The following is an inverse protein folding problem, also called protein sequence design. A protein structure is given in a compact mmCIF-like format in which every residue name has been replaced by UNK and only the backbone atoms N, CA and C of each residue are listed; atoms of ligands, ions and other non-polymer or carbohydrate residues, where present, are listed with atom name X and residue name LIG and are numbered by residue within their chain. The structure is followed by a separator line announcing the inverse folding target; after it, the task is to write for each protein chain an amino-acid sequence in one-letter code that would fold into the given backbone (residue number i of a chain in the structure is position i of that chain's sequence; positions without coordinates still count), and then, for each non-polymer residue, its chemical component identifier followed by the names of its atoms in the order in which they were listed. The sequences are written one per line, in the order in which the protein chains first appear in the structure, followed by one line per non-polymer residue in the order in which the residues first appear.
data_IF_976245000187
#
_entry.id   IF_976245000187
#
_cell.length_a   1.000
_cell.length_b   1.000
_cell.length_c   1.000
_cell.angle_alpha   90.00
_cell.angle_beta   90.00
_cell.angle_gamma   90.00
#
_symmetry.space_group_name_H-M   'P 1'
#
loop_
_entity.id
_entity.type
_entity.pdbx_description
1 polymer ?
#
# COMPACT_ATOMS: atom_id res chain seq x y z
N UNK A 1 -2.13 29.02 4.12
CA UNK A 1 -2.47 28.65 5.47
C UNK A 1 -1.02 28.62 6.59
N UNK A 2 0.29 28.17 5.48
CA UNK A 2 1.44 28.41 6.45
C UNK A 2 2.29 29.23 6.69
N UNK A 3 1.76 30.85 5.37
CA UNK A 3 2.08 32.36 5.58
C UNK A 3 1.50 32.45 6.74
N UNK A 4 0.12 32.68 7.22
CA UNK A 4 -0.20 32.92 8.91
C UNK A 4 0.61 32.42 9.77
N UNK A 5 1.39 31.19 9.86
CA UNK A 5 1.47 30.65 10.94
C UNK A 5 3.34 31.14 10.80
N UNK A 6 4.25 31.09 10.15
CA UNK A 6 6.01 32.10 9.74
C UNK A 6 5.18 33.72 10.64
N UNK A 7 4.62 34.23 9.79
CA UNK A 7 4.10 35.57 10.70
C UNK A 7 3.91 35.20 11.72
N UNK A 8 3.06 34.32 12.79
CA UNK A 8 2.77 34.40 14.08
C UNK A 8 4.26 33.95 14.90
N UNK A 9 5.04 33.01 14.32
CA UNK A 9 6.23 32.78 14.47
C UNK A 9 7.16 33.90 14.62
N UNK A 10 7.23 34.74 13.57
CA UNK A 10 8.09 35.91 14.18
C UNK A 10 7.60 37.32 14.48
N UNK A 11 6.16 36.94 14.87
CA UNK A 11 5.64 37.78 16.31
C UNK A 11 6.05 37.43 17.46
N UNK A 12 6.22 36.15 17.59
CA UNK A 12 6.11 35.56 18.95
C UNK A 12 7.86 35.60 18.97
N UNK A 13 8.88 35.24 18.38
CA UNK A 13 10.16 35.85 18.68
C UNK A 13 10.22 37.66 18.98
N UNK A 14 9.84 38.54 18.10
CA UNK A 14 9.70 39.63 18.01
C UNK A 14 9.34 40.23 19.79
N UNK A 15 7.87 39.43 20.16
CA UNK A 15 7.31 39.92 21.40
C UNK A 15 8.74 39.45 22.67
N UNK A 16 8.74 38.14 22.50
CA UNK A 16 10.14 37.42 23.93
C UNK A 16 11.43 38.31 23.78
N UNK A 17 11.85 39.15 22.42
CA UNK A 17 12.91 40.21 22.45
C UNK A 17 12.56 41.30 23.21
N UNK A 18 10.94 41.68 22.81
CA UNK A 18 10.80 42.70 23.36
C UNK A 18 10.22 42.92 25.17
N UNK A 19 9.99 41.80 25.43
CA UNK A 19 9.84 41.43 26.70
C UNK A 19 11.28 41.30 27.64
N UNK A 20 12.58 41.10 27.24
CA UNK A 20 13.51 40.48 27.84
C UNK A 20 13.29 39.73 28.49
N UNK A 21 12.69 38.96 27.80
CA UNK A 21 12.35 37.46 28.56
C UNK A 21 13.68 36.00 28.16
N UNK A 22 14.26 36.58 27.11
CA UNK A 22 15.34 35.67 27.23
C UNK A 22 16.77 35.43 28.02
N UNK A 23 17.12 37.29 28.95
CA UNK A 23 18.06 37.10 29.35
C UNK A 23 17.91 37.16 31.12
N UNK A 24 16.42 36.56 31.57
CA UNK A 24 16.25 37.42 32.67
C UNK A 24 15.98 36.29 33.72
N UNK A 25 15.11 35.19 32.80
CA UNK A 25 14.74 33.82 33.91
C UNK A 25 15.19 32.80 33.51
N UNK A 26 14.98 31.62 34.15
CA UNK A 26 14.84 30.35 34.09
C UNK A 26 13.77 30.10 32.80
N UNK A 27 12.52 30.04 33.17
CA UNK A 27 11.23 30.60 32.46
C UNK A 27 11.59 30.88 31.35
N UNK A 28 11.90 32.01 31.02
CA UNK A 28 12.38 32.84 30.06
C UNK A 28 13.08 31.93 29.03
N UNK A 29 14.15 31.13 29.26
CA UNK A 29 15.22 30.41 28.43
C UNK A 29 13.96 29.46 28.11
N UNK A 30 13.74 29.00 28.84
CA UNK A 30 12.29 27.73 28.09
C UNK A 30 11.32 27.80 27.38
N UNK A 31 11.14 29.08 27.30
CA UNK A 31 10.65 30.11 26.27
C UNK A 31 10.73 30.39 24.91
N UNK A 32 12.56 30.66 25.18
CA UNK A 32 12.84 30.68 24.08
C UNK A 32 13.34 29.26 23.37
N UNK A 33 13.76 28.48 23.94
CA UNK A 33 14.21 27.40 23.04
C UNK A 33 12.65 26.83 22.67
N UNK A 34 11.52 26.76 23.31
CA UNK A 34 10.23 26.43 22.77
C UNK A 34 10.00 27.42 21.45
N UNK A 35 10.28 28.52 21.18
CA UNK A 35 9.76 29.46 20.07
C UNK A 35 11.23 28.60 18.59
N UNK A 36 12.18 28.48 18.94
CA UNK A 36 13.44 27.38 18.24
C UNK A 36 12.42 26.81 17.82
N UNK A 37 12.17 25.54 18.80
CA UNK A 37 11.59 23.98 18.29
C UNK A 37 10.36 24.50 16.96
N UNK A 38 9.49 25.44 17.97
CA UNK A 38 8.27 25.69 17.16
C UNK A 38 8.34 26.30 15.30
N UNK A 39 9.86 27.16 15.11
CA UNK A 39 10.54 27.30 14.04
C UNK A 39 10.98 25.84 12.99
N UNK A 40 11.79 25.32 14.13
CA UNK A 40 12.46 23.83 13.41
C UNK A 40 11.10 22.82 12.74
N UNK A 41 10.04 23.00 13.87
CA UNK A 41 9.00 22.41 13.68
C UNK A 41 8.06 22.57 12.16
N UNK A 42 8.34 24.04 12.06
CA UNK A 42 7.20 24.86 10.95
C UNK A 42 8.09 24.71 9.97
N UNK A 43 9.69 24.64 9.59
CA UNK A 43 10.55 23.88 8.87
C UNK A 43 10.08 22.72 8.02
N UNK A 44 10.20 22.17 9.24
CA UNK A 44 10.15 20.60 8.69
C UNK A 44 8.34 20.00 7.82
N UNK A 45 7.46 21.22 8.40
CA UNK A 45 6.15 21.14 7.79
C UNK A 45 6.01 21.84 6.90
N UNK A 46 6.99 22.84 6.40
CA UNK A 46 7.39 23.44 4.80
C UNK A 46 7.44 22.16 3.80
N UNK A 47 8.52 21.58 4.15
CA UNK A 47 9.24 20.42 3.36
C UNK A 47 8.42 19.88 3.13
N UNK A 48 7.72 18.76 4.18
CA UNK A 48 6.25 17.66 4.18
C UNK A 48 5.30 18.45 3.52
N UNK A 49 5.15 20.10 3.61
CA UNK A 49 3.82 20.26 2.61
C UNK A 49 4.02 19.86 0.90
N UNK A 50 5.42 20.64 0.89
CA UNK A 50 5.75 20.96 -0.86
C UNK A 50 5.59 19.35 -1.31
N UNK A 51 6.35 18.05 -0.45
CA UNK A 51 6.52 17.01 -0.66
C UNK A 51 5.04 16.64 -0.95
N UNK A 52 3.63 16.92 -0.48
CA UNK A 52 2.67 16.52 -0.36
C UNK A 52 2.01 16.91 -1.85
N UNK A 53 2.58 18.02 -2.09
CA UNK A 53 2.16 18.86 -3.70
C UNK A 53 2.83 18.06 -4.91
N UNK A 54 3.89 18.06 -4.27
CA UNK A 54 4.33 17.37 -5.60
C UNK A 54 4.08 15.85 -5.51
N UNK A 55 3.47 14.80 -4.30
CA UNK A 55 2.78 13.37 -4.73
C UNK A 55 1.77 13.67 -5.47
N UNK A 56 0.38 15.10 -5.01
CA UNK A 56 -0.19 15.31 -5.82
C UNK A 56 -0.40 15.41 -7.18
N UNK A 57 0.45 15.84 -7.37
CA UNK A 57 0.93 16.41 -8.77
C UNK A 57 1.01 14.53 -9.38
N UNK A 58 1.86 13.91 -8.65
CA UNK A 58 2.23 12.44 -9.67
C UNK A 58 0.82 12.21 -9.61
N UNK A 59 0.01 11.97 -8.65
CA UNK A 59 -1.30 11.47 -8.73
C UNK A 59 -2.27 11.59 -9.63
N UNK A 60 -2.31 13.46 -10.01
CA UNK A 60 -3.00 13.38 -10.90
C UNK A 60 -2.25 13.09 -12.32
N UNK A 61 -0.72 13.10 -12.75
CA UNK A 61 -0.34 12.54 -13.55
C UNK A 61 -0.77 10.81 -14.05
N UNK A 62 -0.98 10.60 -12.48
CA UNK A 62 -0.94 8.73 -13.32
C UNK A 62 -2.84 8.73 -13.30
N UNK A 63 -3.41 9.77 -13.09
CA UNK A 63 -5.04 9.74 -13.56
C UNK A 63 -4.83 9.90 -14.85
N UNK A 64 -4.59 11.10 -15.66
CA UNK A 64 -4.60 11.14 -16.90
C UNK A 64 -4.17 10.14 -18.05
N UNK A 65 -2.66 9.98 -17.50
CA UNK A 65 -2.09 8.35 -17.93
C UNK A 65 -2.90 7.36 -18.29
N UNK A 66 -3.62 7.32 -17.33
CA UNK A 66 -4.89 6.13 -16.93
C UNK A 66 -6.09 6.28 -17.72
N UNK A 67 -6.86 7.38 -17.49
CA UNK A 67 -7.99 8.18 -18.63
C UNK A 67 -7.16 7.79 -20.03
N UNK A 68 -5.96 8.07 -20.61
CA UNK A 68 -5.54 7.58 -21.95
C UNK A 68 -5.59 6.10 -22.42
N UNK A 69 -5.47 5.01 -21.62
CA UNK A 69 -5.38 4.11 -21.70
C UNK A 69 -6.74 3.33 -21.34
N UNK A 70 -8.00 4.02 -20.56
CA UNK A 70 -8.87 3.33 -20.72
C UNK A 70 -9.80 3.93 -21.71
N UNK A 71 -9.52 4.67 -22.16
CA UNK A 71 -9.87 5.33 -23.58
C UNK A 71 -9.40 4.94 -24.70
N UNK A 72 -7.86 3.88 -24.77
CA UNK A 72 -8.00 3.22 -25.91
C UNK A 72 -8.32 1.93 -25.85
N UNK A 73 -8.48 1.38 -24.66
CA UNK A 73 -8.67 0.00 -24.49
C UNK A 73 -10.60 -0.26 -24.74
N UNK A 74 -11.54 0.78 -24.37
CA UNK A 74 -12.77 0.54 -23.83
C UNK A 74 -13.41 1.78 -25.07
N UNK A 75 -12.92 2.45 -25.60
CA UNK A 75 -13.58 3.07 -26.14
C UNK A 75 -14.58 2.94 -27.22
N UNK A 76 -15.07 1.59 -27.85
CA UNK A 76 -15.65 0.70 -28.14
C UNK A 76 -16.71 0.14 -27.21
N UNK A 77 -16.64 0.01 -25.80
CA UNK A 77 -17.44 -0.85 -24.99
C UNK A 77 -18.78 0.53 -24.57
N UNK A 78 -19.76 1.17 -25.21
CA UNK A 78 -20.76 1.23 -24.46
C UNK A 78 -21.09 1.10 -23.20
N UNK A 79 -20.38 -0.13 -22.60
CA UNK A 79 -21.14 -1.25 -21.37
C UNK A 79 -20.26 -0.18 -20.19
N UNK A 80 -19.37 0.84 -20.15
CA UNK A 80 -18.96 2.00 -19.00
C UNK A 80 -19.89 2.86 -18.18
N UNK A 81 -20.50 2.98 -19.07
CA UNK A 81 -21.88 3.46 -17.77
C UNK A 81 -23.32 2.54 -17.84
N UNK A 82 -22.74 1.34 -17.21
CA UNK A 82 -23.87 0.28 -16.65
C UNK A 82 -23.73 1.26 -14.80
N UNK A 83 -24.56 2.36 -14.80
CA UNK A 83 -25.36 2.34 -13.89
C UNK A 83 -25.55 1.27 -12.91
N UNK A 84 -24.66 1.00 -11.80
CA UNK A 84 -25.39 0.05 -10.89
C UNK A 84 -26.90 -0.36 -10.97
N UNK A 85 -27.53 -1.07 -11.78
CA UNK A 85 -28.79 -1.02 -12.03
C UNK A 85 -29.26 -1.26 -10.49
N UNK A 86 -29.27 -0.85 -9.50
CA UNK A 86 -30.49 -1.23 -8.15
C UNK A 86 -31.04 -2.42 -8.57
N UNK A 87 -30.47 -3.91 -8.26
CA UNK A 87 -31.74 -5.00 -8.81
C UNK A 87 -32.64 -5.57 -8.34
N UNK A 88 -33.26 -4.33 -8.46
CA UNK A 88 -35.05 -4.39 -7.96
C UNK A 88 -35.11 -5.19 -8.95
N UNK A 89 -34.87 -6.25 -9.11
CA UNK A 89 -35.55 -7.50 -9.67
C UNK A 89 -36.03 -8.18 -9.25
N UNK A 90 -37.52 -8.21 -8.38
CA UNK A 90 -38.33 -9.13 -7.71
C UNK A 90 -37.71 -10.06 -7.22
N UNK A 91 -37.93 -10.34 -5.89
CA UNK A 91 -37.90 -11.64 -5.32
C UNK A 91 -37.56 -12.35 -4.52
N UNK A 92 -36.43 -12.30 -3.95
CA UNK A 92 -36.14 -12.37 -2.88
C UNK A 92 -34.91 -11.78 -1.94
N UNK A 93 -35.53 -11.31 -0.85
CA UNK A 93 -34.40 -11.06 0.33
C UNK A 93 -33.28 -11.27 0.70
N UNK A 94 -32.13 -10.95 0.11
CA UNK A 94 -31.43 -11.59 0.41
C UNK A 94 -30.47 -10.16 1.63
N UNK A 95 -30.84 -10.37 2.67
CA UNK A 95 -30.53 -9.72 4.14
C UNK A 95 -28.98 -9.84 4.33
N UNK A 96 -28.16 -8.60 4.13
CA UNK A 96 -26.95 -8.01 4.08
C UNK A 96 -26.74 -8.71 5.55
N UNK A 97 -25.65 -9.49 5.24
CA UNK A 97 -24.13 -9.98 5.61
C UNK A 97 -22.90 -9.62 5.80
N UNK A 98 -23.19 -8.23 6.07
CA UNK A 98 -21.50 -7.40 6.59
C UNK A 98 -21.02 -8.53 7.30
N UNK A 99 -20.19 -9.33 6.69
CA UNK A 99 -19.14 -9.72 7.16
C UNK A 99 -17.87 -9.16 7.49
N UNK A 100 -18.00 -8.74 8.84
CA UNK A 100 -16.61 -8.85 9.54
C UNK A 100 -15.74 -9.09 9.28
N UNK A 101 -14.52 -8.33 8.35
CA UNK A 101 -13.18 -9.45 8.03
C UNK A 101 -11.89 -9.25 8.78
N UNK A 102 -12.88 -8.70 10.40
CA UNK A 102 -11.67 -9.09 11.72
C UNK A 102 -12.35 -10.56 12.70
N UNK A 103 -11.64 -11.03 12.36
CA UNK A 103 -11.38 -12.34 13.74
C UNK A 103 -11.78 -13.67 12.89
N UNK A 104 -10.77 -14.69 12.91
CA UNK A 104 -11.00 -16.00 13.30
C UNK A 104 -10.58 -16.81 12.40
N UNK A 105 -9.71 -17.48 11.96
CA UNK A 105 -9.35 -18.53 11.97
C UNK A 105 -10.37 -19.61 11.02
N UNK A 106 -10.33 -19.65 9.61
CA UNK A 106 -10.36 -20.41 8.95
C UNK A 106 -9.16 -20.24 7.77
N UNK A 107 -8.63 -20.92 7.69
CA UNK A 107 -7.39 -21.21 6.79
C UNK A 107 -8.31 -22.51 5.82
N UNK A 108 -8.74 -22.30 4.87
CA UNK A 108 -9.02 -23.00 3.69
C UNK A 108 -8.19 -23.82 3.69
N UNK A 109 -8.38 -25.06 3.88
CA UNK A 109 -7.45 -26.22 3.21
C UNK A 109 -7.67 -26.29 1.80
N UNK A 110 -7.28 -25.59 0.74
CA UNK A 110 -7.68 -25.92 -0.45
C UNK A 110 -7.29 -27.74 -0.95
N UNK A 111 -8.88 -28.64 -1.22
CA UNK A 111 -9.21 -29.73 -1.23
C UNK A 111 -7.97 -30.15 -2.42
N UNK A 112 -7.14 -30.63 -2.51
CA UNK A 112 -6.14 -31.58 -3.28
C UNK A 112 -7.17 -32.25 -4.27
N UNK A 113 -7.52 -31.54 -5.14
CA UNK A 113 -8.28 -32.73 -6.42
C UNK A 113 -8.03 -32.04 -7.01
N UNK A 114 -7.51 -33.07 -7.78
CA UNK A 114 -7.09 -33.01 -10.19
C UNK A 114 -6.18 -32.22 -9.77
N UNK A 115 -4.97 -32.05 -10.30
CA UNK A 115 -4.03 -31.71 -10.99
C UNK A 115 -3.73 -31.29 -12.26
N UNK A 116 -4.84 -30.80 -12.65
CA UNK A 116 -5.18 -29.91 -14.52
C UNK A 116 -5.42 -28.90 -14.61
N UNK A 117 -4.49 -28.17 -13.24
CA UNK A 117 -4.99 -26.34 -13.56
C UNK A 117 -3.47 -25.85 -13.94
N UNK A 118 -2.12 -26.90 -14.15
CA UNK A 118 -0.65 -26.22 -14.31
C UNK A 118 -0.37 -25.78 -15.63
N UNK A 119 -0.06 -24.80 -15.93
CA UNK A 119 0.12 -24.46 -17.61
C UNK A 119 1.39 -24.15 -17.61
N UNK A 120 2.51 -23.74 -16.57
CA UNK A 120 4.25 -23.87 -16.58
C UNK A 120 4.85 -23.41 -15.60
N UNK A 121 5.66 -24.65 -15.25
CA UNK A 121 6.75 -24.59 -13.97
C UNK A 121 8.18 -23.67 -13.94
N UNK A 122 7.77 -23.24 -13.19
CA UNK A 122 8.91 -22.44 -13.42
C UNK A 122 10.58 -22.15 -12.16
N UNK A 123 11.69 -22.78 -12.25
CA UNK A 123 12.44 -22.93 -11.36
C UNK A 123 13.23 -21.72 -11.15
N UNK A 124 13.33 -20.89 -9.66
CA UNK A 124 13.59 -19.83 -9.37
C UNK A 124 14.76 -19.93 -8.12
N UNK A 125 16.49 -20.11 -7.94
CA UNK A 125 17.17 -19.93 -6.75
C UNK A 125 17.34 -18.57 -6.20
N UNK A 126 16.62 -19.15 -4.99
CA UNK A 126 16.96 -17.92 -3.91
C UNK A 126 18.49 -17.13 -4.13
N UNK A 127 18.25 -15.85 -3.92
CA UNK A 127 19.44 -15.22 -4.09
C UNK A 127 20.19 -15.72 -3.05
N UNK A 128 19.42 -15.65 -1.65
CA UNK A 128 19.90 -15.31 -0.37
C UNK A 128 20.66 -16.76 0.51
N UNK A 129 19.88 -18.01 -0.13
CA UNK A 129 19.85 -19.15 0.25
C UNK A 129 20.51 -20.08 -0.51
N UNK A 130 20.64 -19.77 -1.59
CA UNK A 130 20.41 -20.99 -2.86
C UNK A 130 19.51 -22.09 -2.74
N UNK A 131 18.68 -21.82 -2.23
CA UNK A 131 17.56 -22.92 -2.07
C UNK A 131 16.65 -22.95 -3.68
N UNK A 132 16.21 -23.97 -4.47
CA UNK A 132 15.34 -24.00 -5.16
C UNK A 132 14.08 -23.67 -4.97
N UNK A 133 13.39 -22.61 -5.94
CA UNK A 133 11.84 -22.68 -5.55
C UNK A 133 11.54 -22.97 -6.91
N UNK A 134 10.36 -23.75 -6.54
CA UNK A 134 9.31 -24.08 -8.02
C UNK A 134 8.27 -23.20 -8.09
N UNK A 135 7.77 -22.12 -8.91
CA UNK A 135 6.30 -21.55 -8.75
C UNK A 135 5.34 -22.93 -10.47
N UNK A 136 4.74 -22.69 -9.78
CA UNK A 136 3.35 -23.50 -11.07
C UNK A 136 2.12 -22.69 -11.45
N UNK A 137 2.34 -21.55 -11.98
CA UNK A 137 1.54 -21.00 -12.50
C UNK A 137 -0.04 -21.57 -13.06
N UNK A 138 -0.74 -21.20 -12.64
CA UNK A 138 -2.17 -21.74 -13.37
C UNK A 138 -3.18 -20.49 -13.40
N UNK A 139 -4.26 -21.14 -14.26
CA UNK A 139 -5.55 -20.41 -14.09
C UNK A 139 -6.42 -20.82 -13.88
N UNK A 140 -7.58 -20.16 -12.45
CA UNK A 140 -8.81 -20.61 -12.39
C UNK A 140 -9.70 -20.63 -13.62
N UNK A 141 -11.45 -21.26 -12.94
CA UNK A 141 -12.48 -20.88 -13.47
C UNK A 141 -12.89 -19.80 -13.99
N UNK A 142 -12.33 -18.81 -12.99
CA UNK A 142 -13.07 -17.54 -13.47
C UNK A 142 -12.00 -16.65 -14.38
N UNK A 143 -10.73 -17.14 -14.63
CA UNK A 143 -9.52 -16.33 -15.11
C UNK A 143 -8.63 -15.95 -14.27
N UNK A 144 -8.46 -16.08 -13.25
CA UNK A 144 -7.15 -15.61 -12.26
C UNK A 144 -6.45 -16.13 -12.17
N UNK A 145 -5.21 -15.43 -12.82
CA UNK A 145 -3.64 -16.15 -12.73
C UNK A 145 -3.34 -16.54 -10.77
N UNK A 146 -2.73 -17.53 -10.42
CA UNK A 146 -2.85 -18.35 -9.45
C UNK A 146 -1.44 -19.26 -9.31
N UNK A 147 -0.39 -18.64 -8.17
CA UNK A 147 1.04 -19.31 -8.08
C UNK A 147 0.94 -20.33 -6.84
N UNK A 148 0.92 -21.53 -7.16
CA UNK A 148 1.83 -22.40 -5.92
C UNK A 148 2.97 -22.25 -6.40
N UNK A 149 3.60 -22.09 -5.19
CA UNK A 149 5.25 -21.96 -4.48
C UNK A 149 5.91 -23.22 -3.48
N UNK A 150 6.28 -24.17 -4.02
CA UNK A 150 6.37 -25.16 -3.30
C UNK A 150 8.40 -24.90 -3.43
N UNK A 151 8.73 -24.96 -1.91
CA UNK A 151 10.06 -25.30 -1.93
C UNK A 151 10.92 -26.82 -2.54
N UNK A 152 11.78 -27.09 -3.43
CA UNK A 152 12.20 -28.25 -3.61
C UNK A 152 12.26 -29.35 -2.45
N UNK A 153 11.72 -30.50 -2.20
CA UNK A 153 11.93 -31.31 -1.15
C UNK A 153 12.75 -32.29 -2.26
N UNK A 154 13.72 -33.03 -1.87
CA UNK A 154 14.23 -33.84 -2.02
C UNK A 154 13.53 -35.53 -1.81
N UNK A 155 12.51 -36.03 -1.89
CA UNK A 155 11.41 -36.72 -2.10
C UNK A 155 12.26 -38.01 -2.62
N UNK A 156 13.79 -37.48 -3.55
CA UNK A 156 14.34 -39.23 -4.11
C UNK A 156 15.21 -39.55 -2.79
N UNK A 157 14.84 -40.57 -1.70
CA UNK A 157 15.64 -41.68 -1.39
C UNK A 157 16.50 -41.88 -2.31
N UNK A 158 17.63 -41.25 -2.71
CA UNK A 158 18.64 -41.95 -3.17
C UNK A 158 19.21 -43.10 -2.32
N UNK A 159 18.49 -44.48 -2.46
CA UNK A 159 19.64 -45.36 -1.64
C UNK A 159 20.73 -45.35 -2.18
N UNK A 160 21.65 -45.02 -1.46
CA UNK A 160 23.26 -45.51 -2.08
C UNK A 160 23.79 -46.91 -2.24
N UNK A 161 23.53 -47.16 -3.74
CA UNK A 161 24.14 -48.13 -3.71
C UNK A 161 25.25 -48.47 -3.77
N UNK A 162 25.38 -49.04 -2.62
CA UNK A 162 27.00 -49.46 -2.29
C UNK A 162 27.07 -50.89 -2.07
N UNK A 163 28.19 -51.16 -2.44
CA UNK A 163 29.23 -51.75 -3.16
C UNK A 163 28.95 -53.62 -3.03
N UNK A 164 29.33 -54.06 -4.82
CA UNK A 164 29.37 -54.86 -4.89
C UNK A 164 29.72 -55.13 -6.37
#
# INVERSE_FOLDING_TARGET
MLETLENRIAYLRGLAEGLDIQENSREGKILAEMIELVDDIYGAFRELHARVEETERYAEAIDEDLEDVELYLFNDDEALYETVEDCSVDGQAAYESFADHDDDEDAHLYETGERDHVLSSHALECPSCREVLFFHEGVDGEGYHHYIVEPYRDEAEYEPINPT
#
